data_IF_548383147926
#
_entry.id   IF_548383147926
#
_cell.length_a   1.000
_cell.length_b   1.000
_cell.length_c   1.000
_cell.angle_alpha   90.00
_cell.angle_beta   90.00
_cell.angle_gamma   90.00
#
_symmetry.space_group_name_H-M   'P 1'
#
loop_
_entity.id
_entity.type
_entity.pdbx_description
1 polymer ?
#
# COMPACT_ATOMS: atom_id res chain seq x y z
N UNK A 1 -38.54 -10.33 -16.30
CA UNK A 1 -38.27 -10.79 -15.11
C UNK A 1 -36.63 -11.08 -15.40
N UNK A 2 -36.12 -9.54 -14.59
CA UNK A 2 -34.23 -9.91 -14.43
C UNK A 2 -33.90 -10.62 -13.82
N UNK A 3 -33.22 -12.00 -14.09
CA UNK A 3 -32.94 -13.20 -13.04
C UNK A 3 -31.64 -12.65 -12.30
N UNK A 4 -31.62 -12.63 -10.52
CA UNK A 4 -30.55 -12.30 -10.35
C UNK A 4 -29.50 -13.63 -10.00
N UNK A 5 -28.74 -13.29 -10.65
CA UNK A 5 -27.03 -13.63 -10.83
C UNK A 5 -26.44 -13.43 -9.67
N UNK A 6 -26.55 -14.67 -8.95
CA UNK A 6 -26.07 -15.44 -7.63
C UNK A 6 -24.41 -14.79 -8.09
N UNK A 7 -23.78 -14.03 -7.54
CA UNK A 7 -22.21 -13.31 -7.50
C UNK A 7 -21.55 -14.72 -6.83
N UNK A 8 -20.66 -15.22 -8.15
CA UNK A 8 -19.52 -16.22 -7.63
C UNK A 8 -19.08 -15.53 -6.08
N UNK A 9 -18.93 -16.49 -4.81
CA UNK A 9 -18.17 -16.07 -3.70
C UNK A 9 -16.95 -15.62 -4.09
N UNK A 10 -16.71 -15.11 -4.10
CA UNK A 10 -14.79 -14.55 -4.77
C UNK A 10 -14.07 -15.56 -3.39
N UNK A 11 -13.60 -16.91 -4.18
CA UNK A 11 -12.73 -17.24 -3.43
C UNK A 11 -11.63 -16.93 -2.63
N UNK A 12 -12.47 -16.85 -0.92
CA UNK A 12 -11.38 -15.79 -0.24
C UNK A 12 -10.32 -16.75 -0.41
N UNK A 13 -8.81 -15.93 -0.52
CA UNK A 13 -7.71 -16.01 -1.05
C UNK A 13 -7.26 -17.19 -0.19
N UNK A 14 -6.78 -18.36 -0.52
CA UNK A 14 -6.04 -19.57 0.36
C UNK A 14 -5.94 -19.14 1.76
N UNK A 15 -6.86 -19.99 2.41
CA UNK A 15 -6.70 -19.53 3.67
C UNK A 15 -5.23 -20.22 4.14
N UNK A 16 -4.47 -18.90 4.58
CA UNK A 16 -3.21 -19.37 5.43
C UNK A 16 -3.35 -20.69 6.14
N UNK A 17 -2.22 -21.10 6.21
CA UNK A 17 -2.18 -22.44 6.83
C UNK A 17 -2.58 -22.13 8.60
N UNK A 18 -2.99 -23.00 9.21
CA UNK A 18 -3.95 -22.90 10.80
C UNK A 18 -2.71 -22.47 11.58
N UNK A 19 -1.11 -22.65 11.61
CA UNK A 19 -0.42 -22.10 12.26
C UNK A 19 0.28 -20.32 11.35
N UNK A 20 -0.55 -20.04 10.69
CA UNK A 20 0.17 -18.40 10.05
C UNK A 20 -0.83 -17.96 10.42
N UNK A 21 -0.17 -16.49 10.88
CA UNK A 21 -0.93 -15.35 11.44
C UNK A 21 -0.46 -14.14 10.40
N UNK A 22 -1.27 -13.18 9.74
CA UNK A 22 -0.37 -11.92 8.92
C UNK A 22 -0.31 -10.89 9.60
N UNK A 23 1.55 -10.65 10.21
CA UNK A 23 1.61 -9.29 10.30
C UNK A 23 1.68 -8.23 9.14
N UNK A 24 1.04 -7.09 9.34
CA UNK A 24 0.84 -6.16 8.50
C UNK A 24 1.68 -5.28 8.24
N UNK A 25 2.59 -5.34 7.27
CA UNK A 25 3.70 -4.44 7.02
C UNK A 25 3.23 -2.85 6.61
N UNK A 26 4.20 -2.49 7.15
CA UNK A 26 3.76 -0.61 6.87
C UNK A 26 3.88 -0.15 5.04
N UNK A 27 2.68 0.67 4.80
CA UNK A 27 3.15 1.14 3.45
C UNK A 27 4.37 2.02 3.21
N UNK A 28 5.20 1.44 1.97
CA UNK A 28 6.68 2.94 2.36
C UNK A 28 5.93 4.04 1.97
N UNK A 29 6.90 5.09 2.73
CA UNK A 29 6.29 6.28 2.10
C UNK A 29 7.69 6.68 1.61
N UNK A 30 7.68 7.88 0.50
CA UNK A 30 8.51 8.43 0.12
C UNK A 30 8.97 9.09 1.48
N UNK A 31 10.81 9.50 1.55
CA UNK A 31 10.94 10.56 2.49
C UNK A 31 11.05 11.78 1.68
N UNK A 32 10.15 12.54 2.93
CA UNK A 32 9.70 14.01 2.12
C UNK A 32 10.89 14.92 1.79
N UNK A 33 10.73 15.51 0.82
CA UNK A 33 11.82 16.05 0.28
C UNK A 33 12.15 17.45 1.09
N UNK A 34 13.28 17.86 0.26
CA UNK A 34 13.85 18.99 1.74
C UNK A 34 13.26 20.01 1.25
N UNK A 35 13.37 21.12 2.53
CA UNK A 35 11.84 22.78 2.34
C UNK A 35 11.57 23.50 1.43
N UNK A 36 12.52 23.21 -0.06
CA UNK A 36 12.90 24.05 -0.65
C UNK A 36 12.49 23.69 -1.84
N UNK A 37 12.21 22.93 -2.22
CA UNK A 37 12.32 21.74 -4.02
C UNK A 37 11.83 21.04 -4.38
N UNK A 38 10.79 20.71 -3.38
CA UNK A 38 9.95 19.89 -4.58
C UNK A 38 8.28 19.75 -4.18
N UNK A 39 7.36 20.68 -5.59
CA UNK A 39 6.02 20.68 -5.52
C UNK A 39 5.67 18.94 -6.19
N UNK A 40 5.10 18.00 -5.79
CA UNK A 40 4.10 18.63 -5.10
C UNK A 40 4.42 18.03 -3.72
N UNK A 41 3.62 18.78 -2.51
CA UNK A 41 3.78 18.32 -1.22
C UNK A 41 2.78 17.15 -0.66
N UNK A 42 3.18 16.31 -0.68
CA UNK A 42 2.13 14.89 -0.05
C UNK A 42 2.09 15.29 1.79
N UNK A 43 0.45 15.33 1.85
CA UNK A 43 0.09 15.03 3.37
C UNK A 43 -0.29 14.19 3.50
N UNK A 44 0.36 12.96 4.08
CA UNK A 44 -0.02 11.33 4.41
C UNK A 44 -1.18 11.65 5.82
N UNK A 45 -2.46 11.23 5.87
CA UNK A 45 -3.05 11.36 6.97
C UNK A 45 -3.49 9.69 7.43
N UNK A 46 -3.65 9.09 8.83
CA UNK A 46 -3.66 8.61 9.50
C UNK A 46 -5.32 8.56 9.92
N UNK A 47 -6.04 7.60 10.20
CA UNK A 47 -7.33 7.36 11.48
C UNK A 47 -7.37 8.08 11.99
N UNK A 48 -5.84 8.14 13.32
CA UNK A 48 -5.92 8.76 14.60
C UNK A 48 -5.19 10.55 14.28
N UNK A 49 -5.17 10.76 13.01
CA UNK A 49 -4.93 12.01 13.05
C UNK A 49 -5.90 13.24 13.49
N UNK A 50 -5.42 14.17 14.41
CA UNK A 50 -6.19 15.15 14.48
C UNK A 50 -6.18 16.22 13.13
N UNK A 51 -7.89 16.49 13.23
CA UNK A 51 -8.01 17.25 12.18
C UNK A 51 -8.06 18.63 12.16
N UNK A 52 -7.75 19.12 12.82
CA UNK A 52 -7.47 20.80 12.96
C UNK A 52 -5.68 20.68 12.71
N UNK A 53 -5.22 20.06 13.38
CA UNK A 53 -3.85 20.21 12.74
C UNK A 53 -3.29 19.34 11.60
N UNK A 54 -3.97 18.66 10.78
CA UNK A 54 -3.99 17.81 9.17
C UNK A 54 -4.48 19.39 8.85
N UNK A 55 -5.07 20.40 8.97
CA UNK A 55 -5.87 21.36 8.41
C UNK A 55 -4.40 22.85 8.02
N UNK A 56 -4.16 22.83 9.39
CA UNK A 56 -3.19 23.35 9.32
C UNK A 56 -2.12 23.11 8.89
N UNK A 57 -1.70 22.23 8.72
CA UNK A 57 -0.50 21.68 7.72
C UNK A 57 -0.77 22.10 6.81
N UNK A 58 -2.14 21.34 6.21
CA UNK A 58 -2.29 21.82 4.16
C UNK A 58 -2.15 23.23 4.11
N UNK A 59 -2.56 24.19 4.83
CA UNK A 59 -2.68 25.32 4.69
C UNK A 59 -1.17 26.00 4.82
N UNK A 60 -0.48 25.66 5.89
CA UNK A 60 0.86 25.70 5.42
C UNK A 60 2.16 25.53 4.47
N UNK A 61 1.64 24.42 4.04
CA UNK A 61 1.87 23.63 2.64
C UNK A 61 1.56 24.79 1.50
N UNK A 62 0.12 25.28 1.74
CA UNK A 62 -0.48 26.01 -0.09
C UNK A 62 0.51 27.47 0.32
N UNK A 63 0.95 27.92 1.45
CA UNK A 63 1.49 29.40 1.76
C UNK A 63 2.75 29.26 1.01
N UNK A 64 3.56 28.24 1.69
CA UNK A 64 4.55 28.13 0.99
C UNK A 64 4.61 27.78 -1.05
N UNK A 65 3.63 27.90 -1.38
CA UNK A 65 3.25 27.96 -2.86
C UNK A 65 3.08 29.81 -2.91
N UNK A 66 2.35 30.42 -2.34
CA UNK A 66 2.21 31.89 -2.64
C UNK A 66 3.56 32.33 -2.61
N UNK A 67 4.40 32.14 -1.88
CA UNK A 67 5.62 32.91 -0.92
C UNK A 67 6.71 32.32 -2.32
N UNK A 68 6.54 31.19 -2.79
CA UNK A 68 7.51 30.65 -4.00
C UNK A 68 7.14 31.49 -4.82
N UNK A 69 5.89 31.77 -5.79
CA UNK A 69 5.46 32.44 -6.47
C UNK A 69 5.82 34.08 -6.45
N UNK A 70 5.60 34.75 -5.58
CA UNK A 70 6.59 36.41 -5.08
C UNK A 70 7.43 36.06 -5.25
N UNK A 71 8.01 35.27 -5.09
CA UNK A 71 9.86 35.09 -4.93
C UNK A 71 10.75 35.17 -6.60
N UNK A 72 9.64 34.07 -7.47
CA UNK A 72 10.19 33.91 -8.79
C UNK A 72 9.67 35.15 -9.51
N UNK A 73 9.12 35.60 -8.96
CA UNK A 73 7.97 37.23 -10.12
C UNK A 73 9.25 38.14 -9.59
N UNK A 74 9.79 38.48 -8.22
CA UNK A 74 10.94 39.26 -8.02
C UNK A 74 12.44 39.13 -8.89
N UNK A 75 12.37 37.78 -8.50
CA UNK A 75 13.74 37.22 -9.27
C UNK A 75 13.96 37.43 -10.97
N UNK A 76 12.90 36.96 -11.27
CA UNK A 76 12.21 36.78 -12.76
C UNK A 76 12.77 38.38 -13.12
N UNK A 77 12.28 39.67 -12.36
CA UNK A 77 12.41 40.99 -13.09
C UNK A 77 14.03 41.30 -12.88
N UNK A 78 14.51 40.92 -11.90
CA UNK A 78 16.44 41.06 -11.74
C UNK A 78 17.09 40.41 -12.92
N UNK A 79 16.72 38.90 -13.15
CA UNK A 79 17.24 37.73 -14.75
C UNK A 79 16.76 39.16 -15.75
N UNK A 80 15.44 39.51 -16.08
CA UNK A 80 15.54 40.36 -17.01
C UNK A 80 15.80 41.52 -17.33
N UNK A 81 16.48 42.17 -16.27
CA UNK A 81 17.51 43.15 -16.38
C UNK A 81 18.63 42.90 -16.36
N UNK A 82 18.92 42.01 -15.96
CA UNK A 82 20.59 41.35 -16.05
C UNK A 82 20.48 40.83 -17.56
N UNK A 83 20.26 40.00 -18.11
CA UNK A 83 19.54 39.68 -19.38
C UNK A 83 19.30 40.55 -20.41
N UNK A 84 18.74 41.72 -20.38
CA UNK A 84 18.82 43.03 -21.45
C UNK A 84 20.13 43.78 -21.55
N UNK A 85 20.87 43.13 -20.34
CA UNK A 85 22.21 44.08 -20.96
C UNK A 85 22.84 43.31 -21.67
N UNK A 86 22.74 41.73 -21.76
CA UNK A 86 23.79 40.98 -22.88
C UNK A 86 23.36 40.49 -24.01
N UNK A 87 21.70 40.77 -24.73
CA UNK A 87 21.27 40.23 -25.57
C UNK A 87 19.99 40.83 -26.21
N UNK A 88 19.81 41.52 -27.28
CA UNK A 88 18.78 42.28 -27.69
C UNK A 88 17.86 41.58 -27.98
N UNK A 89 18.10 40.08 -28.97
CA UNK A 89 16.97 39.23 -29.44
C UNK A 89 16.99 37.98 -29.10
N UNK A 90 16.14 37.34 -28.65
CA UNK A 90 15.14 36.17 -28.41
C UNK A 90 13.86 36.19 -27.90
N UNK A 91 12.99 35.23 -28.48
CA UNK A 91 11.47 35.14 -28.59
C UNK A 91 10.67 35.14 -27.83
N UNK A 92 9.87 35.07 -27.75
CA UNK A 92 8.56 35.42 -26.31
C UNK A 92 7.92 34.31 -25.61
N UNK A 93 9.05 33.96 -24.64
CA UNK A 93 9.18 33.20 -23.17
C UNK A 93 8.35 33.71 -22.56
N UNK A 94 6.83 34.01 -23.29
CA UNK A 94 5.63 34.04 -21.89
C UNK A 94 4.49 33.16 -21.79
N UNK A 95 4.43 31.71 -22.47
CA UNK A 95 3.99 30.44 -22.27
C UNK A 95 4.25 30.03 -21.12
N UNK A 96 5.48 29.29 -20.34
CA UNK A 96 5.71 28.93 -19.24
C UNK A 96 5.36 29.32 -17.97
N UNK A 97 5.42 30.66 -17.80
CA UNK A 97 5.29 31.11 -16.32
C UNK A 97 3.68 31.02 -15.92
N UNK A 98 2.62 31.11 -16.48
CA UNK A 98 1.11 30.45 -16.15
C UNK A 98 0.82 28.93 -16.53
N UNK A 99 1.77 28.20 -16.32
CA UNK A 99 1.94 26.94 -16.13
C UNK A 99 2.28 26.24 -14.91
N UNK A 100 3.04 27.42 -14.24
CA UNK A 100 3.67 27.05 -12.95
C UNK A 100 2.68 26.56 -11.71
N UNK A 101 1.24 28.03 -11.86
CA UNK A 101 1.18 27.46 -10.64
C UNK A 101 -0.16 26.32 -10.62
N UNK A 102 -0.69 26.05 -11.77
CA UNK A 102 -1.78 24.58 -12.28
C UNK A 102 -0.48 23.17 -11.41
N UNK A 103 0.35 23.36 -11.35
CA UNK A 103 1.56 22.17 -10.31
C UNK A 103 1.61 22.28 -9.22
N UNK A 104 1.31 23.40 -8.58
CA UNK A 104 1.47 24.19 -7.17
C UNK A 104 0.28 23.47 -6.37
N UNK A 105 0.40 22.67 -6.27
CA UNK A 105 -0.80 21.59 -5.38
C UNK A 105 -0.29 20.94 -4.11
N UNK A 106 -1.55 21.20 -2.73
CA UNK A 106 -1.22 19.64 -1.79
C UNK A 106 -1.94 18.64 -2.04
N UNK A 107 -1.27 17.28 -2.12
CA UNK A 107 -1.88 16.19 -1.96
C UNK A 107 -2.20 15.41 -0.59
N UNK A 108 -3.44 15.40 -0.40
CA UNK A 108 -3.64 14.91 0.93
C UNK A 108 -4.05 13.04 0.22
N UNK A 109 -3.02 12.24 0.97
CA UNK A 109 -3.01 11.11 0.88
C UNK A 109 -3.65 10.24 1.95
N UNK A 110 -4.31 9.12 1.84
CA UNK A 110 -5.00 8.40 3.07
C UNK A 110 -5.96 6.83 2.04
N UNK A 111 -5.41 5.90 3.19
CA UNK A 111 -5.92 4.55 2.80
C UNK A 111 -6.86 4.31 3.88
N UNK A 112 -7.81 2.84 3.94
CA UNK A 112 -8.52 2.52 4.40
C UNK A 112 -9.20 2.89 5.11
N UNK A 113 -9.39 3.10 6.70
CA UNK A 113 -10.42 3.49 7.74
C UNK A 113 -10.14 5.06 7.67
N UNK A 114 -8.77 6.02 7.49
CA UNK A 114 -8.77 7.08 7.34
C UNK A 114 -9.09 7.77 5.64
N UNK A 115 -9.72 7.34 5.18
CA UNK A 115 -10.54 7.78 3.75
C UNK A 115 -11.56 8.53 4.24
N UNK A 116 -12.35 8.29 5.44
CA UNK A 116 -13.21 9.36 5.93
C UNK A 116 -12.78 10.38 6.06
N UNK A 117 -11.79 10.42 7.08
CA UNK A 117 -11.30 11.54 7.55
C UNK A 117 -10.68 12.69 6.37
N UNK A 118 -10.32 12.03 5.44
CA UNK A 118 -9.58 12.97 4.20
C UNK A 118 -10.57 13.13 3.60
N UNK A 119 -11.80 12.45 3.12
CA UNK A 119 -12.96 12.92 2.62
C UNK A 119 -13.59 14.29 3.33
N UNK A 120 -13.59 14.26 4.50
CA UNK A 120 -14.17 15.21 5.22
C UNK A 120 -13.50 16.69 5.18
N UNK A 121 -11.89 16.77 5.50
CA UNK A 121 -10.37 17.66 5.18
C UNK A 121 -10.87 18.05 3.47
N UNK A 122 -11.26 17.36 2.57
CA UNK A 122 -11.52 17.49 1.44
C UNK A 122 -13.19 18.59 1.52
N UNK A 123 -14.26 18.23 2.04
CA UNK A 123 -15.67 18.76 2.43
C UNK A 123 -14.72 20.06 2.62
N UNK A 124 -14.30 20.39 3.49
CA UNK A 124 -13.93 21.30 4.75
C UNK A 124 -12.54 22.72 3.48
N UNK A 125 -11.76 22.03 3.00
CA UNK A 125 -11.56 23.03 1.70
C UNK A 125 -12.42 23.33 0.91
N UNK A 126 -13.76 22.50 0.24
CA UNK A 126 -14.41 22.98 -0.63
C UNK A 126 -15.32 23.92 -0.13
N UNK A 127 -15.49 23.78 1.08
CA UNK A 127 -16.34 25.09 1.68
C UNK A 127 -15.48 26.40 1.41
N UNK A 128 -14.13 27.04 1.38
CA UNK A 128 -13.88 27.65 1.68
C UNK A 128 -13.44 28.24 0.23
N UNK A 129 -13.29 29.51 -0.33
CA UNK A 129 -13.59 30.28 -1.59
C UNK A 129 -12.40 30.30 -2.11
N UNK A 130 -11.11 30.23 -1.26
CA UNK A 130 -10.15 30.33 -1.89
C UNK A 130 -9.04 28.66 -2.12
N UNK A 131 -9.55 27.80 -2.58
CA UNK A 131 -9.36 26.26 -2.45
C UNK A 131 -10.36 25.62 -3.71
N UNK A 132 -9.63 25.07 -4.84
CA UNK A 132 -10.12 24.04 -5.22
C UNK A 132 -9.27 22.85 -5.35
N UNK A 133 -10.54 21.96 -5.84
CA UNK A 133 -10.00 19.93 -5.31
C UNK A 133 -10.55 19.20 -6.32
N UNK A 134 -9.77 18.44 -6.49
CA UNK A 134 -9.81 17.47 -7.02
C UNK A 134 -9.59 16.08 -6.30
N UNK A 135 -10.35 14.82 -6.47
CA UNK A 135 -10.22 13.82 -5.86
C UNK A 135 -10.11 12.46 -6.64
N UNK A 136 -9.38 11.86 -6.55
CA UNK A 136 -8.25 10.70 -7.23
C UNK A 136 -8.94 9.53 -6.03
N UNK A 137 -8.93 8.36 -7.12
CA UNK A 137 -9.60 7.43 -6.20
C UNK A 137 -8.49 6.75 -6.94
N UNK A 138 -7.79 5.52 -5.75
CA UNK A 138 -7.15 4.59 -6.58
C UNK A 138 -7.05 2.97 -6.14
N UNK A 139 -6.21 2.01 -5.96
CA UNK A 139 -5.68 0.90 -5.90
C UNK A 139 -4.22 0.76 -5.18
N UNK A 140 -3.95 0.70 -3.76
CA UNK A 140 -2.69 0.35 -3.39
C UNK A 140 -2.18 -1.01 -3.27
N UNK A 141 -1.14 -1.97 -3.93
CA UNK A 141 -0.56 -3.26 -3.29
C UNK A 141 0.16 -2.90 -2.69
N UNK A 142 0.21 -4.02 -1.52
CA UNK A 142 0.25 -4.45 -0.18
C UNK A 142 1.51 -5.61 0.27
N UNK A 143 2.54 -5.50 0.28
CA UNK A 143 2.82 -6.86 0.83
C UNK A 143 2.83 -6.97 2.10
N UNK A 144 2.28 -7.72 2.69
CA UNK A 144 2.33 -8.33 4.58
C UNK A 144 3.39 -9.48 4.72
N UNK A 145 3.85 -9.77 6.08
CA UNK A 145 4.34 -10.97 6.44
C UNK A 145 3.47 -11.87 6.64
N UNK A 146 3.91 -12.96 6.58
CA UNK A 146 3.05 -14.53 6.84
C UNK A 146 4.38 -15.02 7.93
N UNK A 147 4.01 -14.99 9.52
CA UNK A 147 4.62 -15.77 10.57
C UNK A 147 3.96 -16.71 11.18
N UNK A 148 4.49 -17.58 11.30
CA UNK A 148 4.21 -19.43 11.58
C UNK A 148 4.13 -18.76 13.39
N UNK A 149 3.33 -18.83 13.98
CA UNK A 149 3.34 -19.26 15.56
C UNK A 149 3.43 -20.34 15.68
N UNK A 150 5.21 -21.03 16.32
CA UNK A 150 5.86 -22.33 16.72
C UNK A 150 5.11 -22.20 18.10
N UNK A 151 4.12 -21.73 18.93
CA UNK A 151 3.80 -21.85 20.10
C UNK A 151 2.28 -22.99 20.17
N UNK A 152 1.36 -22.79 18.92
CA UNK A 152 -0.02 -23.30 19.34
C UNK A 152 0.66 -24.64 18.26
N UNK A 153 1.62 -25.23 18.52
CA UNK A 153 1.86 -26.91 18.06
C UNK A 153 2.03 -27.76 19.18
N UNK A 154 0.76 -28.54 19.99
CA UNK A 154 1.00 -29.35 20.82
C UNK A 154 1.54 -30.44 20.08
N UNK A 155 2.70 -31.23 20.90
CA UNK A 155 3.25 -32.12 20.24
C UNK A 155 2.14 -33.49 20.29
N UNK A 156 1.16 -33.60 20.69
CA UNK A 156 -0.05 -34.38 20.46
C UNK A 156 -1.20 -34.47 19.39
N UNK A 157 -1.20 -32.82 18.72
CA UNK A 157 -1.92 -32.44 17.90
C UNK A 157 -1.40 -33.06 16.42
N UNK A 158 0.22 -32.45 16.25
CA UNK A 158 1.03 -33.37 15.19
C UNK A 158 1.37 -34.78 15.08
N UNK A 159 1.06 -35.89 16.59
CA UNK A 159 1.09 -37.19 15.83
C UNK A 159 -0.46 -37.61 15.90
N UNK A 160 -0.87 -37.09 16.07
CA UNK A 160 -3.03 -37.09 15.68
C UNK A 160 -2.94 -37.14 14.05
N UNK A 161 -2.91 -35.98 13.89
CA UNK A 161 -2.33 -35.74 12.21
C UNK A 161 -1.70 -36.93 11.14
N UNK A 162 -0.35 -37.10 12.15
CA UNK A 162 0.18 -38.33 11.62
C UNK A 162 -0.09 -39.69 11.34
N UNK A 163 -0.75 -40.06 12.62
CA UNK A 163 -1.44 -41.36 12.53
C UNK A 163 -3.11 -41.32 11.66
N UNK A 164 -3.81 -40.34 11.50
CA UNK A 164 -4.28 -40.19 10.65
C UNK A 164 -3.78 -40.71 9.05
N UNK A 165 -2.97 -39.90 8.94
CA UNK A 165 -2.19 -39.89 7.49
C UNK A 165 -1.53 -41.45 7.35
N UNK A 166 -1.11 -42.08 8.34
CA UNK A 166 -0.43 -43.27 8.07
C UNK A 166 -1.89 -44.86 8.14
N UNK A 167 -2.77 -44.32 8.84
CA UNK A 167 -4.27 -44.80 8.65
C UNK A 167 -4.77 -45.31 7.50
N UNK A 168 -4.63 -43.76 6.77
CA UNK A 168 -5.29 -43.14 5.18
C UNK A 168 -4.08 -43.89 4.33
N UNK A 169 -3.19 -44.12 4.93
CA UNK A 169 -2.02 -44.78 3.41
C UNK A 169 -2.23 -46.39 3.48
N UNK A 170 -2.31 -46.98 4.55
CA UNK A 170 -2.33 -48.23 5.16
C UNK A 170 -3.77 -48.83 4.84
N UNK A 171 -4.55 -48.09 5.42
CA UNK A 171 -6.17 -48.64 5.21
C UNK A 171 -6.52 -48.52 3.37
N UNK A 172 -5.88 -48.48 2.72
CA UNK A 172 -6.14 -48.25 1.01
C UNK A 172 -5.43 -49.27 0.40
N UNK A 173 -5.54 -50.37 0.98
CA UNK A 173 -5.40 -51.40 -0.27
C UNK A 173 -6.02 -53.35 0.92
N UNK A 174 -7.07 -53.43 0.57
CA UNK A 174 -7.49 -54.72 0.99
C UNK A 174 -8.49 -54.97 0.06
N UNK A 175 -8.19 -56.09 -0.64
CA UNK A 175 -9.05 -57.05 -1.56
C UNK A 175 -8.08 -58.22 -1.94
N UNK A 176 -8.27 -59.27 -1.55
CA UNK A 176 -8.05 -60.55 -2.01
C UNK A 176 -6.90 -60.53 -2.67
N UNK A 177 -5.96 -61.74 -1.87
CA UNK A 177 -5.71 -63.50 -1.90
C UNK A 177 -4.70 -63.81 -1.40
N UNK A 178 -4.57 -65.04 -1.23
CA UNK A 178 -4.35 -66.60 0.10
C UNK A 178 -2.63 -66.33 -0.11
N UNK A 179 -1.60 -67.11 0.76
CA UNK A 179 -0.74 -67.70 1.19
C UNK A 179 0.43 -67.22 0.67
N UNK A 180 1.82 -67.16 1.06
CA UNK A 180 2.74 -67.51 0.95
C UNK A 180 3.83 -67.00 2.55
N UNK A 181 4.25 -68.09 3.22
CA UNK A 181 5.50 -67.66 4.22
C UNK A 181 6.28 -67.43 3.19
N UNK A 182 6.70 -65.86 4.15
CA UNK A 182 8.94 -65.68 3.91
C UNK A 182 8.88 -64.79 4.65
N UNK A 183 9.73 -65.39 5.49
CA UNK A 183 10.41 -63.87 6.41
C UNK A 183 11.02 -62.83 5.58
N UNK A 184 11.33 -61.36 5.76
CA UNK A 184 12.04 -60.49 5.05
C UNK A 184 12.40 -59.71 6.26
N UNK A 185 13.54 -59.96 6.66
CA UNK A 185 14.17 -58.73 7.71
C UNK A 185 14.13 -57.57 6.43
N UNK A 186 13.75 -56.62 6.82
CA UNK A 186 14.10 -55.55 6.14
C UNK A 186 15.08 -53.94 6.68
N UNK A 187 15.97 -53.98 6.44
CA UNK A 187 16.96 -52.79 7.74
C UNK A 187 16.07 -51.64 7.77
N UNK A 188 15.91 -51.33 9.08
CA UNK A 188 15.49 -49.90 9.65
C UNK A 188 16.51 -49.10 9.06
N UNK A 189 17.16 -48.65 7.63
CA UNK A 189 17.38 -47.52 7.71
C UNK A 189 16.45 -45.87 8.17
N UNK A 190 16.05 -45.61 9.22
CA UNK A 190 15.57 -44.80 9.50
C UNK A 190 16.34 -43.36 8.73
N UNK A 191 14.94 -42.99 7.84
CA UNK A 191 14.92 -41.73 6.88
C UNK A 191 15.65 -40.85 7.95
N UNK A 192 16.91 -40.41 7.50
CA UNK A 192 17.04 -38.84 8.17
C UNK A 192 15.73 -37.78 7.82
N UNK A 193 15.15 -37.49 8.90
CA UNK A 193 13.98 -36.74 9.02
C UNK A 193 14.59 -35.74 8.83
N UNK A 194 14.69 -35.25 7.42
CA UNK A 194 15.37 -33.74 6.81
C UNK A 194 14.22 -32.92 7.30
N UNK A 195 14.56 -31.43 8.35
CA UNK A 195 13.62 -30.73 8.72
C UNK A 195 12.51 -30.31 7.51
N UNK A 196 11.58 -31.07 7.40
CA UNK A 196 10.33 -30.39 6.71
C UNK A 196 10.02 -29.40 7.57
N UNK A 197 10.24 -28.67 8.31
CA UNK A 197 9.81 -27.31 9.27
C UNK A 197 10.88 -26.33 8.26
N UNK A 198 12.12 -26.84 7.67
CA UNK A 198 12.64 -25.39 7.08
C UNK A 198 12.14 -25.09 5.61
N UNK A 199 11.87 -26.15 5.12
CA UNK A 199 11.21 -26.46 3.59
C UNK A 199 9.19 -25.52 3.55
N UNK A 200 8.79 -25.32 4.69
CA UNK A 200 7.31 -24.41 4.61
C UNK A 200 7.88 -22.94 4.78
N UNK A 201 9.05 -22.92 5.64
CA UNK A 201 9.42 -21.65 5.84
C UNK A 201 9.39 -20.41 4.01
N UNK A 202 10.26 -21.45 3.40
CA UNK A 202 10.35 -21.19 1.92
C UNK A 202 8.86 -20.86 1.06
N UNK A 203 8.24 -21.31 1.36
CA UNK A 203 6.89 -21.70 0.62
C UNK A 203 5.81 -20.05 0.55
N UNK A 204 6.23 -19.43 1.50
CA UNK A 204 5.56 -18.07 1.96
C UNK A 204 6.09 -16.78 2.70
N UNK A 205 7.19 -16.51 2.46
CA UNK A 205 7.46 -15.36 2.84
C UNK A 205 7.12 -13.73 2.55
N UNK A 206 5.90 -13.67 2.07
CA UNK A 206 5.10 -13.00 2.31
C UNK A 206 4.25 -13.09 1.21
N UNK A 207 2.65 -11.88 1.72
CA UNK A 207 1.75 -11.94 1.19
C UNK A 207 0.98 -10.88 0.73
N UNK A 208 0.76 -10.62 -0.58
CA UNK A 208 0.05 -8.99 -0.89
C UNK A 208 -1.71 -9.33 -0.62
N UNK A 209 -1.61 -7.40 -0.69
CA UNK A 209 -3.48 -7.50 -0.71
C UNK A 209 -3.05 -6.15 -1.56
N UNK A 210 -4.69 -6.33 -2.15
CA UNK A 210 -5.30 -4.78 -2.38
C UNK A 210 -5.45 -4.04 -1.46
N UNK A 211 -5.34 -2.64 -1.35
CA UNK A 211 -5.82 -1.41 -0.13
C UNK A 211 -6.44 -0.27 -0.78
N UNK A 212 -7.38 -0.04 -0.81
CA UNK A 212 -8.40 1.50 -1.64
C UNK A 212 -6.97 2.60 -0.96
N UNK A 213 -7.05 3.70 -1.93
CA UNK A 213 -6.39 4.77 -1.80
C UNK A 213 -6.84 5.65 -2.36
N UNK A 214 -7.37 6.98 -1.44
CA UNK A 214 -7.47 8.35 -2.24
C UNK A 214 -6.54 9.45 -1.92
N UNK A 215 -6.46 9.98 -2.71
CA UNK A 215 -5.46 11.20 -2.88
C UNK A 215 -6.87 12.68 -3.31
N UNK A 216 -6.64 13.23 -3.01
CA UNK A 216 -6.95 14.61 -2.94
C UNK A 216 -6.04 15.87 -2.99
N UNK A 217 -6.30 16.62 -3.68
CA UNK A 217 -5.31 17.54 -4.64
C UNK A 217 -6.28 18.52 -4.42
N UNK A 218 -5.39 19.48 -2.97
CA UNK A 218 -5.57 21.16 -2.95
C UNK A 218 -5.08 21.73 -3.59
N UNK A 219 -5.69 22.83 -4.15
CA UNK A 219 -5.25 24.03 -4.90
C UNK A 219 -5.83 25.30 -4.60
N UNK A 220 -4.98 26.38 -4.65
CA UNK A 220 -5.26 27.92 -4.50
C UNK A 220 -6.45 27.99 -5.67
N UNK A 221 -6.92 28.20 -5.60
CA UNK A 221 -8.18 29.19 -6.39
C UNK A 221 -7.36 30.56 -6.78
N UNK A 222 -7.45 30.80 -8.17
CA UNK A 222 -7.55 32.67 -8.43
C UNK A 222 -8.48 33.38 -7.55
N UNK A 223 -8.03 34.56 -7.12
CA UNK A 223 -9.34 35.55 -7.32
C UNK A 223 -10.54 35.73 -7.98
N UNK A 224 -11.27 36.15 -7.98
CA UNK A 224 -12.18 36.03 -9.02
C UNK A 224 -11.49 37.89 -9.93
#
# INVERSE_FOLDING_TARGET
MPTSQQRSHHKRSKELPKNAKLRKRRLSRPIPPPRLSADPKIVYVSSKSPFVSTVKRVRKALEVFKSQSKVAIAGGRQRRAFQRRHQPEAAPASIDLLSDDKNKYVTIKATGRAIEKALALGLYFQGQKDTAIEIRTGTVECTDDVVIDRTDVKFEDLMKEKHEMEEREYGGQGDGSEKGEDAMDVDDEVPEEVDELEEIDDIFPSRTRNTSVIEIVVRNKPPP
#
